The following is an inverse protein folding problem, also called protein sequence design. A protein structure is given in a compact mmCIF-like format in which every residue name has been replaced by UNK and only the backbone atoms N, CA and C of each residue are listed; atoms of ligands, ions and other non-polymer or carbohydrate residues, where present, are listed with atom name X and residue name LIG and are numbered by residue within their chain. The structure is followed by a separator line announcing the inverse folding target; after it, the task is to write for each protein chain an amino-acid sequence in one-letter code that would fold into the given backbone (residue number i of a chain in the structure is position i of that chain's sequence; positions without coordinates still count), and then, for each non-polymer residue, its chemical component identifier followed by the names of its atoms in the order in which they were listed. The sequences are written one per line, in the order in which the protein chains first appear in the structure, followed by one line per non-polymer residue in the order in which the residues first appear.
data_IF_820671928049
#
_entry.id   IF_820671928049
#
_cell.length_a   1.000
_cell.length_b   1.000
_cell.length_c   1.000
_cell.angle_alpha   90.00
_cell.angle_beta   90.00
_cell.angle_gamma   90.00
#
_symmetry.space_group_name_H-M   'P 1'
#
loop_
_entity.id
_entity.type
_entity.pdbx_description
1 polymer ?
#
# COMPACT_ATOMS: atom_id res chain seq x y z
N UNK A 1 -15.96 -1.07 13.63
CA UNK A 1 -16.41 -1.73 12.17
C UNK A 1 -17.06 -2.93 12.59
N UNK A 2 -18.62 -3.19 12.78
CA UNK A 2 -19.15 -4.30 13.31
C UNK A 2 -19.18 -5.53 12.30
N UNK A 3 -18.60 -6.06 12.59
CA UNK A 3 -18.24 -7.09 11.66
C UNK A 3 -20.22 -8.20 11.50
N UNK A 4 -20.49 -8.19 12.83
CA UNK A 4 -21.65 -8.84 12.99
C UNK A 4 -22.90 -8.07 13.17
N UNK A 5 -22.86 -6.39 13.70
CA UNK A 5 -23.71 -5.75 13.94
C UNK A 5 -24.91 -4.84 13.12
N UNK A 6 -24.74 -4.85 12.42
CA UNK A 6 -25.67 -3.77 11.06
C UNK A 6 -27.10 -4.99 11.29
N UNK A 7 -27.80 -4.22 11.42
CA UNK A 7 -28.99 -4.30 10.51
C UNK A 7 -29.31 -4.74 9.62
N UNK A 8 -28.59 -4.66 8.45
CA UNK A 8 -28.13 -5.15 7.23
C UNK A 8 -27.47 -6.29 7.34
N UNK A 9 -26.99 -6.92 8.43
CA UNK A 9 -25.85 -8.60 8.28
C UNK A 9 -24.70 -7.89 8.00
N UNK A 10 -23.65 -8.14 8.63
CA UNK A 10 -22.24 -7.44 8.79
C UNK A 10 -21.84 -7.44 7.60
N UNK A 11 -21.12 -6.06 7.06
CA UNK A 11 -20.64 -5.38 5.99
C UNK A 11 -20.02 -6.62 4.84
N UNK A 12 -18.92 -7.34 5.82
CA UNK A 12 -18.22 -8.30 5.44
C UNK A 12 -19.04 -9.24 4.91
N UNK A 13 -19.80 -9.94 5.19
CA UNK A 13 -20.72 -11.14 5.08
C UNK A 13 -21.55 -10.79 3.88
N UNK A 14 -22.14 -9.29 3.61
CA UNK A 14 -22.81 -9.35 2.66
C UNK A 14 -21.99 -9.20 1.21
N UNK A 15 -20.57 -8.34 1.55
CA UNK A 15 -19.93 -8.13 0.70
C UNK A 15 -19.55 -9.85 -0.26
N UNK A 16 -19.21 -10.30 0.62
CA UNK A 16 -18.76 -11.88 0.52
C UNK A 16 -19.94 -12.95 -0.12
N UNK A 17 -21.64 -12.70 0.29
CA UNK A 17 -22.46 -12.91 -0.34
C UNK A 17 -22.51 -12.55 -1.80
N UNK A 18 -22.46 -11.27 -1.85
CA UNK A 18 -22.58 -10.99 -3.26
C UNK A 18 -21.51 -10.82 -4.32
N UNK A 19 -20.46 -11.17 -4.03
CA UNK A 19 -19.13 -11.93 -4.75
C UNK A 19 -18.27 -12.95 -3.70
N UNK A 20 -18.99 -14.55 -4.38
CA UNK A 20 -18.10 -15.61 -3.56
C UNK A 20 -16.75 -15.44 -3.80
N UNK A 21 -16.77 -15.44 -4.78
CA UNK A 21 -14.75 -15.67 -5.49
C UNK A 21 -14.43 -14.08 -5.08
N UNK A 22 -14.02 -14.02 -4.30
CA UNK A 22 -13.50 -12.41 -3.73
C UNK A 22 -11.79 -12.65 -3.32
N UNK A 23 -11.24 -11.86 -3.32
CA UNK A 23 -9.74 -11.36 -2.20
C UNK A 23 -10.77 -10.69 -0.89
N UNK A 24 -10.55 -10.78 0.11
CA UNK A 24 -10.55 -9.70 1.31
C UNK A 24 -8.90 -9.60 1.57
N UNK A 25 -9.53 -8.33 2.11
CA UNK A 25 -8.13 -7.49 2.72
C UNK A 25 -8.54 -6.82 4.11
N UNK A 26 -7.63 -7.02 4.81
CA UNK A 26 -8.13 -6.90 6.33
C UNK A 26 -6.53 -6.17 6.80
N UNK A 27 -6.71 -4.64 6.53
CA UNK A 27 -5.28 -3.96 6.63
C UNK A 27 -5.11 -3.65 8.50
N UNK A 28 -4.27 -3.81 8.90
CA UNK A 28 -3.25 -3.33 10.48
C UNK A 28 -4.49 -4.53 11.41
N UNK A 29 -4.48 -5.67 11.49
CA UNK A 29 -5.06 -6.79 12.18
C UNK A 29 -4.97 -6.90 13.46
N UNK A 30 -3.06 -6.33 14.18
CA UNK A 30 -3.09 -5.86 15.18
C UNK A 30 -3.65 -4.65 16.28
N UNK A 31 -4.72 -4.15 15.35
CA UNK A 31 -5.20 -2.75 15.86
C UNK A 31 -7.21 -3.20 15.90
N UNK A 32 -7.39 -4.54 15.51
CA UNK A 32 -8.48 -4.81 15.74
C UNK A 32 -8.83 -5.47 16.89
N UNK A 33 -10.61 -5.91 17.26
CA UNK A 33 -10.92 -5.92 18.66
C UNK A 33 -10.74 -7.50 18.89
N UNK A 34 -10.29 -8.20 19.79
CA UNK A 34 -9.75 -9.35 20.32
C UNK A 34 -10.83 -10.56 19.32
N UNK A 35 -12.41 -10.29 19.86
CA UNK A 35 -13.51 -10.23 18.99
C UNK A 35 -13.60 -10.86 17.82
N UNK A 36 -12.82 -9.72 16.84
CA UNK A 36 -12.79 -10.07 15.11
C UNK A 36 -11.88 -11.22 15.14
N UNK A 37 -10.71 -11.44 15.58
CA UNK A 37 -10.15 -12.51 15.59
C UNK A 37 -10.89 -14.46 15.89
N UNK A 38 -12.01 -14.21 16.39
CA UNK A 38 -12.65 -15.58 17.00
C UNK A 38 -13.47 -15.49 16.12
N UNK A 39 -13.91 -14.69 14.75
CA UNK A 39 -15.16 -14.47 13.94
C UNK A 39 -13.92 -15.06 13.05
N UNK A 40 -12.89 -14.74 12.55
CA UNK A 40 -11.76 -14.79 11.30
C UNK A 40 -10.86 -16.29 12.15
N UNK A 41 -11.22 -17.04 12.99
CA UNK A 41 -10.48 -18.67 13.75
C UNK A 41 -12.10 -19.19 12.69
N UNK A 42 -13.42 -18.59 13.20
CA UNK A 42 -14.45 -19.41 12.47
C UNK A 42 -14.32 -19.41 10.65
N UNK A 43 -14.14 -18.78 10.12
CA UNK A 43 -13.64 -18.62 8.98
C UNK A 43 -12.42 -19.32 8.56
N UNK A 44 -11.97 -19.28 9.32
CA UNK A 44 -10.23 -20.00 8.88
C UNK A 44 -10.70 -21.63 8.85
N UNK A 45 -11.49 -21.93 9.81
CA UNK A 45 -11.22 -23.52 10.08
C UNK A 45 -12.84 -23.97 9.58
N UNK A 46 -14.16 -23.03 9.90
CA UNK A 46 -15.68 -23.59 8.90
C UNK A 46 -15.35 -23.43 7.40
N UNK A 47 -14.20 -22.31 6.73
CA UNK A 47 -15.06 -21.77 5.73
C UNK A 47 -16.04 -20.59 5.88
N UNK A 48 -16.67 -20.29 6.91
CA UNK A 48 -18.10 -19.39 6.35
C UNK A 48 -18.49 -18.78 7.94
N UNK A 49 -19.38 -18.14 8.00
CA UNK A 49 -19.73 -17.66 8.89
C UNK A 49 -21.53 -17.41 9.05
N UNK A 50 -22.15 -17.27 10.06
CA UNK A 50 -23.40 -17.40 10.50
C UNK A 50 -23.17 -15.77 11.18
N UNK A 51 -24.30 -14.81 9.94
CA UNK A 51 -24.31 -13.36 10.49
C UNK A 51 -25.38 -12.92 11.42
N UNK A 52 -25.52 -12.10 11.84
CA UNK A 52 -26.51 -11.51 13.22
C UNK A 52 -28.45 -12.10 12.61
N UNK A 53 -28.26 -12.15 11.55
CA UNK A 53 -29.92 -12.79 11.09
C UNK A 53 -30.05 -13.96 10.91
N UNK A 54 -28.81 -15.18 11.07
CA UNK A 54 -29.12 -16.13 11.06
C UNK A 54 -28.83 -16.91 10.02
N UNK A 55 -28.24 -15.67 8.68
CA UNK A 55 -27.40 -16.45 7.48
C UNK A 55 -26.12 -17.30 7.47
N UNK A 56 -26.06 -17.72 6.81
CA UNK A 56 -24.59 -19.11 6.89
C UNK A 56 -23.71 -18.14 5.38
N UNK A 57 -22.93 -17.65 5.53
CA UNK A 57 -22.30 -17.04 4.42
C UNK A 57 -20.85 -17.74 4.06
N UNK A 58 -20.73 -18.38 2.99
CA UNK A 58 -19.84 -19.63 2.41
C UNK A 58 -18.34 -18.45 2.12
N UNK A 59 -16.98 -18.89 2.52
CA UNK A 59 -15.88 -17.79 2.35
C UNK A 59 -14.94 -19.22 1.84
N UNK A 60 -15.24 -20.45 1.71
CA UNK A 60 -14.05 -21.50 0.70
C UNK A 60 -13.70 -20.86 -0.34
N UNK A 61 -14.66 -19.85 -1.47
CA UNK A 61 -13.64 -19.80 -2.42
C UNK A 61 -13.17 -18.04 -2.25
N UNK A 62 -13.07 -17.93 -1.19
CA UNK A 62 -12.58 -16.05 -0.81
C UNK A 62 -10.63 -16.60 -0.72
N UNK A 63 -10.26 -15.61 -1.11
CA UNK A 63 -9.02 -15.46 -0.20
C UNK A 63 -8.50 -14.23 0.65
N UNK A 64 -8.06 -15.05 1.78
CA UNK A 64 -8.12 -13.77 2.59
C UNK A 64 -6.73 -13.33 3.46
N UNK A 65 -6.29 -12.05 3.09
CA UNK A 65 -4.97 -11.38 3.22
C UNK A 65 -5.21 -10.32 4.80
N UNK A 66 -4.05 -10.71 5.25
CA UNK A 66 -4.06 -10.15 6.73
C UNK A 66 -2.73 -8.80 6.48
N UNK A 67 -3.22 -7.67 6.93
CA UNK A 67 -1.56 -6.88 7.08
C UNK A 67 -1.87 -6.53 7.99
N UNK A 68 -0.09 -6.29 8.80
CA UNK A 68 0.15 -5.82 9.90
C UNK A 68 1.75 -5.59 10.12
N UNK A 69 1.61 -4.31 10.67
CA UNK A 69 2.91 -3.16 11.06
C UNK A 69 3.80 -3.90 11.75
N UNK A 70 3.40 -5.02 12.58
CA UNK A 70 4.27 -5.65 13.88
C UNK A 70 5.52 -6.03 13.53
N UNK A 71 6.20 -5.80 14.69
CA UNK A 71 7.68 -6.12 14.54
C UNK A 71 8.55 -5.30 13.28
N UNK A 72 7.80 -4.32 12.26
CA UNK A 72 8.24 -3.49 11.58
C UNK A 72 9.86 -2.71 11.96
N UNK A 73 9.98 -2.49 12.98
CA UNK A 73 11.34 -2.20 14.03
C UNK A 73 12.45 -2.93 13.74
N UNK A 74 12.28 -4.35 14.42
CA UNK A 74 12.92 -5.39 14.46
C UNK A 74 13.27 -5.79 12.86
N UNK A 75 12.36 -5.92 12.16
CA UNK A 75 12.68 -5.74 10.60
C UNK A 75 13.61 -4.99 10.00
N UNK A 76 13.82 -3.59 9.86
CA UNK A 76 14.63 -2.33 9.62
C UNK A 76 15.50 -2.43 10.40
N UNK A 77 15.71 -2.84 11.24
CA UNK A 77 16.98 -2.97 12.21
C UNK A 77 18.15 -4.41 11.93
N UNK A 78 17.16 -5.50 11.86
CA UNK A 78 18.08 -6.59 11.35
C UNK A 78 18.17 -6.94 9.83
N UNK A 79 18.05 -5.68 8.82
CA UNK A 79 18.41 -6.08 7.27
C UNK A 79 20.11 -5.58 7.10
N UNK A 80 20.53 -6.55 6.64
CA UNK A 80 21.63 -6.66 5.53
C UNK A 80 21.57 -5.55 4.40
N UNK A 81 22.74 -5.05 4.16
CA UNK A 81 23.01 -4.39 2.94
C UNK A 81 22.41 -4.50 1.86
N UNK A 82 21.98 -6.17 1.99
CA UNK A 82 21.90 -6.74 0.35
C UNK A 82 19.94 -6.68 0.34
N UNK A 83 19.62 -6.17 1.60
CA UNK A 83 17.49 -5.87 2.00
C UNK A 83 17.55 -7.64 2.34
N UNK A 84 18.17 -8.59 2.98
CA UNK A 84 17.66 -9.77 3.69
C UNK A 84 17.57 -9.69 5.05
N UNK A 85 16.62 -9.94 5.58
CA UNK A 85 16.38 -10.26 6.90
C UNK A 85 17.04 -11.05 8.15
N UNK A 86 17.59 -10.86 8.57
CA UNK A 86 18.33 -11.85 9.39
C UNK A 86 17.90 -13.25 10.47
N UNK A 87 18.33 -14.01 10.60
CA UNK A 87 17.14 -14.97 11.38
C UNK A 87 16.50 -14.70 12.85
N UNK A 88 17.55 -13.58 13.22
CA UNK A 88 17.51 -13.06 14.67
C UNK A 88 16.45 -11.81 14.81
N UNK A 89 15.97 -11.13 13.37
CA UNK A 89 14.93 -10.31 13.48
C UNK A 89 13.43 -11.18 13.13
N UNK A 90 13.91 -12.53 12.28
CA UNK A 90 12.92 -13.08 11.73
C UNK A 90 11.89 -14.19 13.82
N UNK A 91 13.09 -14.46 14.39
CA UNK A 91 12.99 -14.98 15.20
C UNK A 91 11.98 -13.85 16.61
N UNK A 92 12.66 -12.99 16.67
CA UNK A 92 12.05 -11.94 17.22
C UNK A 92 10.42 -11.36 16.35
N UNK A 93 10.31 -11.15 14.67
CA UNK A 93 9.17 -10.61 14.59
C UNK A 93 8.19 -11.95 15.14
N UNK A 94 8.80 -12.97 15.27
CA UNK A 94 7.98 -14.80 15.41
C UNK A 94 7.61 -15.10 16.86
N UNK A 95 8.34 -13.81 17.62
CA UNK A 95 8.36 -14.12 19.20
C UNK A 95 6.97 -12.80 19.38
N UNK A 96 6.39 -11.33 18.63
CA UNK A 96 5.94 -10.71 18.50
C UNK A 96 4.54 -11.58 17.93
N UNK A 97 4.85 -11.83 17.27
CA UNK A 97 3.24 -12.34 15.98
C UNK A 97 2.76 -13.49 17.70
N UNK A 98 3.60 -14.78 18.08
CA UNK A 98 3.00 -15.51 19.23
C UNK A 98 2.36 -14.73 20.43
N UNK A 99 3.16 -13.91 20.89
CA UNK A 99 2.47 -12.66 21.88
C UNK A 99 1.17 -12.10 21.70
N UNK A 100 1.33 -11.20 20.44
CA UNK A 100 0.15 -10.49 20.21
C UNK A 100 -1.10 -11.47 19.80
N UNK A 101 -0.96 -12.92 18.81
CA UNK A 101 -1.85 -13.49 18.33
C UNK A 101 -1.95 -14.84 19.04
N UNK A 102 -2.75 -15.68 19.36
CA UNK A 102 -3.31 -16.92 19.87
C UNK A 102 -2.55 -17.94 18.98
N UNK A 103 -2.12 -18.75 19.45
CA UNK A 103 -1.43 -19.91 18.48
C UNK A 103 -2.33 -20.70 17.71
N UNK A 104 -3.88 -20.79 18.27
CA UNK A 104 -4.65 -21.65 16.89
C UNK A 104 -4.77 -20.82 15.92
N UNK A 105 -4.84 -19.04 16.05
CA UNK A 105 -5.27 -18.58 14.66
C UNK A 105 -3.72 -18.51 13.98
N UNK A 106 -2.77 -18.28 14.78
CA UNK A 106 -1.47 -18.23 14.03
C UNK A 106 -1.31 -19.71 12.82
N UNK A 107 -1.70 -20.56 13.49
CA UNK A 107 -1.53 -21.99 12.75
C UNK A 107 -2.70 -22.12 11.61
N UNK A 108 -3.46 -21.77 11.78
CA UNK A 108 -4.56 -21.69 10.58
C UNK A 108 -4.07 -20.92 9.67
N UNK A 109 -3.34 -20.12 9.28
CA UNK A 109 -2.41 -19.25 8.49
C UNK A 109 -1.85 -20.04 7.52
N UNK A 110 -1.52 -19.98 5.95
CA UNK A 110 -1.16 -20.59 4.87
C UNK A 110 0.24 -20.58 4.83
N UNK A 111 0.43 -18.99 4.85
CA UNK A 111 1.25 -18.90 5.07
C UNK A 111 1.92 -17.06 5.11
N UNK A 112 2.95 -16.81 6.38
CA UNK A 112 3.45 -15.77 6.45
C UNK A 112 4.25 -14.88 6.13
N UNK A 113 4.21 -13.60 4.81
CA UNK A 113 5.05 -13.38 4.39
C UNK A 113 5.90 -11.56 4.93
N UNK A 114 6.62 -11.95 4.92
CA UNK A 114 7.80 -11.00 5.43
C UNK A 114 8.03 -9.73 4.72
N UNK A 115 7.65 -8.32 4.47
CA UNK A 115 7.45 -7.65 3.37
C UNK A 115 9.12 -6.70 3.75
N UNK A 116 10.15 -6.39 2.96
CA UNK A 116 10.87 -5.80 3.01
C UNK A 116 11.03 -4.43 2.43
N UNK A 117 11.79 -3.38 3.44
CA UNK A 117 11.82 -2.33 2.81
C UNK A 117 12.26 -1.83 1.54
N UNK A 118 11.92 -0.72 0.92
CA UNK A 118 12.06 -0.74 -0.60
C UNK A 118 13.80 -0.47 -0.41
N UNK A 119 14.64 -1.12 -1.44
CA UNK A 119 15.91 -0.17 -1.87
C UNK A 119 15.49 0.85 -2.92
N UNK A 120 16.72 1.48 -3.19
CA UNK A 120 16.71 2.82 -3.98
C UNK A 120 16.17 2.57 -5.57
N UNK A 121 16.74 1.74 -5.91
CA UNK A 121 16.24 1.38 -7.20
C UNK A 121 14.63 0.78 -7.53
N UNK A 122 14.20 0.22 -6.55
CA UNK A 122 12.37 0.24 -6.46
C UNK A 122 11.97 1.33 -6.24
N UNK A 123 12.53 2.10 -5.64
CA UNK A 123 11.78 3.38 -5.05
C UNK A 123 12.23 4.55 -6.47
N UNK A 124 13.11 4.67 -7.26
CA UNK A 124 12.77 5.04 -8.96
C UNK A 124 11.72 4.31 -9.62
N UNK A 125 11.59 3.04 -9.62
CA UNK A 125 10.59 2.57 -10.51
C UNK A 125 9.24 2.88 -9.96
N UNK A 126 9.28 2.92 -8.69
CA UNK A 126 7.82 3.94 -8.04
C UNK A 126 7.71 5.29 -8.80
N UNK A 127 8.52 5.88 -8.29
CA UNK A 127 8.33 7.25 -9.27
C UNK A 127 8.52 7.21 -10.89
N UNK A 128 8.87 6.11 -11.59
CA UNK A 128 8.90 6.38 -12.80
C UNK A 128 7.11 5.74 -13.20
N UNK A 129 6.57 5.18 -12.38
CA UNK A 129 5.02 4.68 -12.92
C UNK A 129 3.93 5.60 -12.08
N UNK A 130 4.57 6.51 -10.91
CA UNK A 130 4.05 7.69 -10.98
C UNK A 130 3.72 8.96 -11.41
N UNK A 131 5.08 8.53 -12.48
CA UNK A 131 5.48 10.18 -13.64
C UNK A 131 4.63 9.63 -14.70
N UNK A 132 4.71 8.29 -15.00
CA UNK A 132 3.65 7.42 -16.57
C UNK A 132 2.25 8.02 -16.24
N UNK A 133 1.74 7.61 -15.01
CA UNK A 133 0.11 7.99 -14.62
C UNK A 133 -0.40 9.55 -15.26
N UNK A 134 0.84 10.41 -14.63
CA UNK A 134 1.06 11.47 -14.60
C UNK A 134 0.80 12.20 -16.41
N UNK A 135 1.85 11.66 -17.24
CA UNK A 135 2.00 11.47 -18.57
C UNK A 135 0.25 10.88 -19.10
N UNK A 136 0.18 10.10 -18.92
CA UNK A 136 -1.07 9.75 -19.57
C UNK A 136 -2.28 10.41 -19.26
N UNK A 137 -2.34 11.57 -18.20
CA UNK A 137 -3.45 12.48 -17.98
C UNK A 137 -3.48 13.80 -18.66
N UNK A 138 -1.55 13.33 -19.33
CA UNK A 138 -1.22 14.87 -19.72
C UNK A 138 -1.55 14.63 -21.27
N UNK A 139 -1.39 13.65 -21.98
CA UNK A 139 -1.88 12.98 -23.23
C UNK A 139 -3.04 13.28 -23.53
N UNK A 140 -3.82 12.78 -22.47
CA UNK A 140 -5.69 13.31 -22.55
C UNK A 140 -6.06 14.78 -23.17
N UNK A 141 -4.87 15.41 -22.63
CA UNK A 141 -4.88 17.32 -23.01
C UNK A 141 -3.81 17.26 -24.56
N UNK A 142 -3.22 16.23 -25.14
CA UNK A 142 -2.43 16.47 -25.85
C UNK A 142 -0.99 16.95 -25.73
N UNK A 143 -0.47 17.01 -24.57
CA UNK A 143 0.80 17.26 -23.73
C UNK A 143 1.40 16.04 -23.51
N UNK A 144 2.89 16.27 -23.62
CA UNK A 144 3.71 15.17 -23.29
C UNK A 144 4.29 15.49 -21.88
N UNK A 145 5.47 14.81 -21.31
CA UNK A 145 6.10 14.88 -19.68
C UNK A 145 7.19 14.54 -19.73
N UNK A 146 8.15 15.22 -20.20
CA UNK A 146 9.71 14.74 -19.70
C UNK A 146 10.07 15.22 -18.17
N UNK A 147 11.00 14.49 -17.33
CA UNK A 147 11.14 14.72 -16.18
C UNK A 147 12.82 14.23 -15.88
N UNK A 148 13.87 15.15 -15.86
CA UNK A 148 14.90 15.08 -15.83
C UNK A 148 15.69 14.13 -14.42
N UNK A 149 16.49 13.49 -14.85
CA UNK A 149 17.23 12.31 -14.04
C UNK A 149 17.67 13.63 -12.35
N UNK A 150 18.21 14.78 -12.72
CA UNK A 150 18.51 15.38 -11.49
C UNK A 150 17.05 15.60 -10.68
N UNK A 151 15.20 15.59 -11.35
CA UNK A 151 14.59 16.37 -11.07
C UNK A 151 13.83 14.73 -10.02
N UNK A 152 13.85 13.32 -10.64
CA UNK A 152 13.65 12.38 -10.29
C UNK A 152 14.72 12.09 -8.57
N UNK A 153 15.75 12.32 -8.97
CA UNK A 153 16.56 12.37 -7.66
C UNK A 153 16.11 12.90 -6.51
N UNK A 154 15.69 14.35 -6.43
CA UNK A 154 15.22 15.53 -5.81
C UNK A 154 13.72 14.40 -5.40
N UNK A 155 12.87 13.70 -5.89
CA UNK A 155 11.57 13.62 -5.32
C UNK A 155 12.13 12.04 -4.67
N UNK A 156 13.03 11.51 -5.06
CA UNK A 156 13.26 9.91 -4.34
C UNK A 156 13.62 10.51 -3.13
N UNK A 157 14.91 11.54 -3.11
CA UNK A 157 15.67 11.75 -2.16
C UNK A 157 14.50 12.78 -0.88
N UNK A 158 13.51 13.20 -1.21
CA UNK A 158 12.99 14.23 -0.68
C UNK A 158 11.71 13.73 -0.05
N UNK A 159 11.21 12.27 -1.06
CA UNK A 159 9.78 11.77 -0.83
C UNK A 159 9.54 10.67 -0.46
N UNK A 160 10.65 9.68 -0.30
CA UNK A 160 11.06 8.83 0.54
C UNK A 160 11.50 9.06 2.16
N UNK A 161 10.97 7.91 2.70
CA UNK A 161 10.86 7.83 4.37
C UNK A 161 10.84 6.60 4.76
N UNK A 162 11.67 5.63 5.84
CA UNK A 162 12.58 4.72 5.70
C UNK A 162 11.00 3.99 6.42
N UNK A 163 10.29 4.89 7.33
CA UNK A 163 9.25 4.39 8.42
C UNK A 163 7.86 4.61 7.42
N UNK A 164 7.59 5.69 6.48
CA UNK A 164 6.32 5.86 6.02
C UNK A 164 6.50 5.05 4.64
N UNK A 165 8.20 4.49 3.87
CA UNK A 165 8.14 4.62 2.88
C UNK A 165 7.97 5.15 1.56
N UNK A 166 7.33 4.58 0.01
CA UNK A 166 6.71 5.10 -0.62
C UNK A 166 6.00 6.17 -0.63
N UNK A 167 4.75 6.16 0.08
CA UNK A 167 3.49 7.09 0.56
C UNK A 167 3.75 8.33 -0.14
N UNK A 168 4.80 9.14 1.02
CA UNK A 168 4.90 10.65 1.39
C UNK A 168 5.13 11.00 -0.97
N UNK A 169 6.02 10.11 -1.65
CA UNK A 169 6.51 10.41 -2.71
C UNK A 169 5.25 10.55 -3.76
N UNK A 170 3.82 10.02 -3.52
CA UNK A 170 2.61 10.46 -4.09
C UNK A 170 2.31 12.10 -3.33
N UNK A 171 2.66 11.87 -2.18
CA UNK A 171 1.86 13.42 -1.91
C UNK A 171 2.99 14.61 -2.70
N UNK A 172 4.25 14.72 -2.72
CA UNK A 172 5.29 15.51 -3.26
C UNK A 172 5.10 15.61 -4.78
N UNK A 173 5.10 14.55 -5.44
CA UNK A 173 4.62 14.70 -6.38
C UNK A 173 3.30 15.44 -7.12
N UNK A 174 2.29 15.52 -6.35
CA UNK A 174 0.93 15.41 -6.54
C UNK A 174 1.17 17.47 -6.30
N UNK A 175 2.10 17.52 -5.34
CA UNK A 175 2.14 19.23 -4.28
C UNK A 175 3.31 19.59 -5.05
N UNK A 176 4.40 18.87 -5.68
CA UNK A 176 5.41 19.75 -6.27
C UNK A 176 5.36 19.81 -7.65
N UNK A 177 5.25 19.08 -8.63
CA UNK A 177 5.33 18.63 -10.04
C UNK A 177 4.20 18.71 -10.55
N UNK A 178 2.90 18.09 -10.13
CA UNK A 178 1.28 18.10 -10.77
C UNK A 178 1.02 19.91 -10.58
N UNK A 179 1.20 20.14 -9.75
CA UNK A 179 1.02 21.56 -9.50
C UNK A 179 1.71 22.58 -10.37
N UNK A 180 3.35 22.41 -10.61
CA UNK A 180 4.00 23.05 -11.30
C UNK A 180 3.67 23.19 -12.65
N UNK A 181 3.38 21.67 -12.78
CA UNK A 181 2.79 21.48 -14.38
C UNK A 181 1.30 22.01 -14.67
N UNK A 182 0.47 21.94 -13.76
CA UNK A 182 -0.91 22.56 -13.92
C UNK A 182 -1.03 24.30 -13.94
N UNK A 183 0.12 25.10 -13.27
CA UNK A 183 0.73 26.23 -13.42
C UNK A 183 1.53 26.52 -14.40
N UNK A 184 1.71 25.83 -15.53
CA UNK A 184 2.62 25.99 -16.46
C UNK A 184 1.21 26.07 -17.71
N UNK A 185 0.62 25.30 -17.65
CA UNK A 185 -0.73 24.72 -18.55
C UNK A 185 -1.41 25.71 -18.04
N UNK A 186 -2.19 26.36 -17.42
CA UNK A 186 -2.71 27.59 -17.32
C UNK A 186 -2.34 29.17 -17.53
N UNK A 187 -0.66 29.16 -17.28
CA UNK A 187 0.09 30.82 -17.53
C UNK A 187 0.00 30.64 -18.86
N UNK A 188 0.20 29.70 -19.69
CA UNK A 188 1.46 29.16 -20.52
C UNK A 188 0.25 28.90 -22.23
N UNK A 189 -0.82 28.73 -21.87
CA UNK A 189 -1.94 27.63 -23.18
C UNK A 189 -0.91 26.99 -23.92
N UNK A 190 0.26 26.38 -23.99
CA UNK A 190 0.53 25.16 -24.63
C UNK A 190 -0.22 24.46 -25.62
N UNK A 191 0.84 25.02 -26.54
CA UNK A 191 -0.10 24.26 -28.42
C UNK A 191 -0.15 22.63 -27.93
N UNK A 192 -0.94 22.33 -28.64
CA UNK A 192 -1.16 20.61 -28.62
C UNK A 192 0.42 20.21 -29.40
N UNK A 193 0.96 19.01 -28.65
CA UNK A 193 1.71 18.00 -28.80
C UNK A 193 2.90 18.63 -28.22
N UNK A 194 2.94 19.70 -27.56
CA UNK A 194 4.11 20.43 -26.34
C UNK A 194 4.85 19.25 -25.48
N UNK A 195 5.70 19.37 -25.41
CA UNK A 195 6.79 18.36 -24.33
C UNK A 195 7.28 19.63 -22.93
N UNK A 196 6.32 19.17 -21.95
CA UNK A 196 6.98 19.75 -20.87
C UNK A 196 8.06 19.46 -20.08
N UNK A 197 8.98 19.81 -20.28
CA UNK A 197 9.86 19.26 -18.89
C UNK A 197 10.24 20.14 -17.95
N UNK A 198 10.54 18.98 -17.16
CA UNK A 198 10.57 19.21 -15.31
C UNK A 198 12.34 19.10 -15.02
N UNK A 199 12.97 19.98 -15.22
CA UNK A 199 14.02 19.69 -14.07
C UNK A 199 14.34 20.38 -12.54
N UNK A 200 15.60 20.26 -11.85
CA UNK A 200 16.12 20.72 -10.85
C UNK A 200 17.14 21.79 -10.63
N UNK A 201 17.18 22.85 -10.14
CA UNK A 201 18.04 23.46 -10.08
C UNK A 201 18.97 23.47 -8.19
N UNK A 202 18.90 22.67 -7.92
CA UNK A 202 19.35 22.50 -6.65
C UNK A 202 18.57 22.62 -5.68
N UNK A 203 17.58 23.49 -6.09
CA UNK A 203 16.96 24.18 -4.79
C UNK A 203 15.13 24.17 -5.11
N UNK A 204 15.05 23.67 -6.22
CA UNK A 204 13.82 23.35 -6.77
C UNK A 204 13.31 22.99 -7.84
N UNK A 205 11.90 22.30 -8.39
CA UNK A 205 11.65 21.82 -9.30
C UNK A 205 11.34 22.85 -10.06
N UNK A 206 11.57 23.46 -11.64
CA UNK A 206 11.32 23.99 -12.18
C UNK A 206 10.92 23.59 -13.66
N UNK A 207 9.98 24.28 -14.77
CA UNK A 207 9.48 24.39 -16.20
C UNK A 207 10.97 25.18 -16.64
N UNK A 208 11.87 23.71 -17.69
CA UNK A 208 12.61 23.91 -18.60
C UNK A 208 12.02 24.72 -19.89
N UNK A 209 12.68 25.86 -20.14
CA UNK A 209 11.95 25.98 -21.16
C UNK A 209 12.89 25.89 -22.82
#
# INVERSE_FOLDING_TARGET
MCIRDSEEGGQLTEAVRRKPYSVVLLDEVEKAHPDVFNILLQVLDDGRITDSQGRTVDFKNTIIILTSNLGSPAILEGMDENGNISEAARKEVDALLKQQFRPEFLNRLDEIVFYKPLNRSEIFRIVDLLLQKLKKRLEEKQLDLEVSQAAKEYIVNEGYDVNYGARPLKRLIQQKLETLVAREIIANDPAPDTVIRIDYDGTKLFVKK
#
